data_IF_596649877118
#
_entry.id   IF_596649877118
#
_cell.length_a   1.000
_cell.length_b   1.000
_cell.length_c   1.000
_cell.angle_alpha   90.00
_cell.angle_beta   90.00
_cell.angle_gamma   90.00
#
_symmetry.space_group_name_H-M   'P 1'
#
loop_
_entity.id
_entity.type
_entity.pdbx_description
1 polymer ?
#
# COMPACT_ATOMS: atom_id res chain seq x y z
N UNK A 1 35.78 19.67 -40.52
CA UNK A 1 36.34 19.69 -38.99
C UNK A 1 37.51 19.04 -38.58
N UNK A 2 38.32 19.37 -38.02
CA UNK A 2 39.62 18.31 -37.18
C UNK A 2 38.67 18.20 -35.67
N UNK A 3 40.06 17.16 -35.27
CA UNK A 3 39.12 16.17 -34.37
C UNK A 3 39.38 17.32 -33.00
N UNK A 4 40.20 18.01 -32.79
CA UNK A 4 39.97 19.29 -31.75
C UNK A 4 39.11 20.02 -31.78
N UNK A 5 38.49 20.74 -32.61
CA UNK A 5 37.40 21.33 -32.78
C UNK A 5 36.34 20.65 -32.51
N UNK A 6 35.96 19.52 -33.31
CA UNK A 6 34.64 18.54 -32.75
C UNK A 6 34.80 18.37 -31.45
N UNK A 7 35.97 18.15 -30.47
CA UNK A 7 35.65 18.07 -29.20
C UNK A 7 35.12 19.21 -28.42
N UNK A 8 36.13 20.22 -28.99
CA UNK A 8 35.50 21.58 -28.25
C UNK A 8 34.36 21.60 -28.28
N UNK A 9 33.27 21.47 -29.52
CA UNK A 9 32.33 21.82 -29.77
C UNK A 9 31.19 20.84 -29.33
N UNK A 10 31.80 19.77 -29.31
CA UNK A 10 30.82 18.58 -28.73
C UNK A 10 30.61 18.90 -26.99
N UNK A 11 31.96 19.52 -26.32
CA UNK A 11 31.78 19.48 -25.00
C UNK A 11 30.89 21.00 -24.88
N UNK A 12 30.89 21.66 -25.44
CA UNK A 12 30.04 23.26 -25.66
C UNK A 12 28.66 22.74 -25.62
N UNK A 13 28.21 21.88 -26.49
CA UNK A 13 26.94 21.19 -26.54
C UNK A 13 26.46 20.50 -25.26
N UNK A 14 27.51 19.63 -24.71
CA UNK A 14 27.10 18.14 -23.89
C UNK A 14 27.07 19.23 -22.17
N UNK A 15 27.25 20.97 -22.35
CA UNK A 15 27.42 21.48 -20.95
C UNK A 15 26.33 21.55 -19.85
N UNK A 16 24.81 20.62 -20.37
CA UNK A 16 24.22 20.47 -19.54
C UNK A 16 23.78 19.24 -18.68
N UNK A 17 24.77 18.43 -19.04
CA UNK A 17 24.92 17.13 -18.46
C UNK A 17 25.98 16.88 -17.23
N UNK A 18 25.88 16.26 -16.40
CA UNK A 18 26.55 15.74 -15.16
C UNK A 18 27.69 15.80 -15.59
N UNK A 19 29.25 16.15 -14.68
CA UNK A 19 30.34 16.36 -15.03
C UNK A 19 31.25 14.45 -15.48
N UNK A 20 30.27 13.74 -15.21
CA UNK A 20 30.80 12.07 -15.11
C UNK A 20 30.19 11.52 -16.53
N UNK A 21 29.25 12.09 -16.91
CA UNK A 21 28.54 11.74 -17.99
C UNK A 21 29.40 12.32 -19.17
N UNK A 22 29.07 13.74 -19.10
CA UNK A 22 30.16 14.69 -19.73
C UNK A 22 32.16 14.30 -20.29
N UNK A 23 32.31 13.75 -18.81
CA UNK A 23 33.42 13.70 -19.51
C UNK A 23 33.68 12.19 -20.29
N UNK A 24 33.15 11.13 -19.31
CA UNK A 24 32.62 9.80 -20.32
C UNK A 24 32.20 10.14 -21.73
N UNK A 25 31.73 10.81 -22.41
CA UNK A 25 31.23 10.96 -23.56
C UNK A 25 32.18 11.74 -24.52
N UNK A 26 33.64 12.47 -23.91
CA UNK A 26 34.50 13.10 -24.37
C UNK A 26 35.41 12.12 -24.56
N UNK A 27 35.59 11.18 -23.44
CA UNK A 27 36.42 9.85 -23.70
C UNK A 27 36.56 9.31 -24.45
N UNK A 28 35.52 8.81 -25.04
CA UNK A 28 35.03 7.92 -25.34
C UNK A 28 35.16 8.25 -27.79
N UNK A 29 34.83 9.85 -27.49
CA UNK A 29 35.55 10.12 -28.82
C UNK A 29 36.47 10.45 -29.35
N UNK A 30 37.45 10.58 -27.88
CA UNK A 30 39.23 10.86 -27.73
C UNK A 30 39.90 9.48 -27.95
N UNK A 31 39.19 8.41 -27.71
CA UNK A 31 39.54 6.89 -27.44
C UNK A 31 39.70 6.52 -28.95
N UNK A 32 38.59 7.05 -29.55
CA UNK A 32 38.29 6.89 -30.99
C UNK A 32 38.60 7.47 -31.90
N UNK A 33 39.14 8.58 -31.90
CA UNK A 33 39.97 9.57 -32.73
C UNK A 33 41.61 9.04 -32.55
N UNK A 34 42.11 8.57 -31.11
CA UNK A 34 43.37 8.09 -31.28
C UNK A 34 43.51 6.59 -32.21
N UNK A 35 42.83 5.68 -31.49
CA UNK A 35 42.41 3.94 -32.24
C UNK A 35 42.54 4.81 -33.78
N UNK A 36 41.87 5.27 -34.52
CA UNK A 36 41.57 5.64 -35.62
C UNK A 36 42.59 6.35 -36.58
N UNK A 37 43.95 6.56 -35.73
CA UNK A 37 44.79 7.20 -36.24
C UNK A 37 44.76 8.52 -37.16
N UNK A 38 43.44 9.51 -36.56
CA UNK A 38 43.23 10.77 -37.04
C UNK A 38 44.56 11.59 -37.13
N UNK A 39 45.21 12.35 -37.98
CA UNK A 39 45.70 13.67 -37.78
C UNK A 39 44.90 15.05 -37.54
N UNK A 40 45.99 15.76 -36.71
CA UNK A 40 45.28 16.87 -36.82
C UNK A 40 44.68 17.81 -37.92
N UNK A 41 45.19 18.10 -38.90
CA UNK A 41 44.25 18.81 -40.12
C UNK A 41 43.01 17.30 -40.38
N UNK A 42 42.84 16.51 -40.46
CA UNK A 42 42.28 15.28 -40.73
C UNK A 42 41.02 15.83 -40.52
N UNK A 43 39.87 15.62 -41.64
CA UNK A 43 38.23 16.19 -41.50
C UNK A 43 37.57 15.12 -40.90
N UNK A 44 37.33 14.83 -39.54
CA UNK A 44 36.57 13.94 -38.47
C UNK A 44 35.22 13.99 -39.14
N UNK A 45 33.95 14.58 -39.63
CA UNK A 45 33.10 15.16 -39.80
C UNK A 45 32.37 13.85 -40.76
N UNK A 46 33.69 13.47 -41.84
CA UNK A 46 32.80 12.39 -42.09
C UNK A 46 33.22 10.80 -41.75
N UNK A 47 33.53 10.93 -40.77
CA UNK A 47 33.92 9.50 -39.84
C UNK A 47 32.54 9.69 -38.78
N UNK A 48 32.51 10.49 -37.93
CA UNK A 48 31.74 10.66 -36.90
C UNK A 48 30.62 11.14 -37.13
N UNK A 49 30.12 12.26 -37.74
CA UNK A 49 28.72 13.08 -38.28
C UNK A 49 29.34 14.45 -37.55
N UNK A 50 28.07 15.07 -37.74
CA UNK A 50 28.14 16.69 -37.25
C UNK A 50 28.18 16.67 -35.70
N UNK A 51 29.13 17.65 -34.91
CA UNK A 51 28.83 17.52 -33.62
C UNK A 51 27.16 17.70 -32.81
N UNK A 52 26.61 18.22 -33.33
CA UNK A 52 25.52 18.60 -33.08
C UNK A 52 24.35 17.42 -33.25
N UNK A 53 24.62 16.44 -34.05
CA UNK A 53 23.25 15.64 -33.86
C UNK A 53 24.36 14.40 -32.92
N UNK A 54 25.22 14.43 -33.06
CA UNK A 54 25.79 13.18 -32.03
C UNK A 54 25.50 13.73 -30.56
N UNK A 55 25.71 15.38 -30.16
CA UNK A 55 25.62 15.51 -29.01
C UNK A 55 23.89 15.72 -28.61
N UNK A 56 23.23 15.74 -29.45
CA UNK A 56 21.46 15.64 -29.37
C UNK A 56 21.48 14.20 -28.80
N UNK A 57 22.16 12.66 -29.84
CA UNK A 57 21.60 11.90 -29.58
C UNK A 57 22.52 11.03 -28.03
N UNK A 58 23.13 11.89 -27.53
CA UNK A 58 23.83 11.53 -26.39
C UNK A 58 22.92 12.31 -25.35
N UNK A 59 22.42 13.28 -25.16
CA UNK A 59 20.96 14.08 -24.72
C UNK A 59 20.18 13.10 -24.70
N UNK A 60 19.81 12.88 -25.27
CA UNK A 60 18.61 11.97 -25.75
C UNK A 60 18.64 10.76 -24.92
N UNK A 61 19.68 9.91 -25.11
CA UNK A 61 19.87 8.95 -24.40
C UNK A 61 20.14 8.80 -22.82
N UNK A 62 20.87 9.60 -22.48
CA UNK A 62 20.95 10.15 -20.94
C UNK A 62 19.68 10.59 -20.57
N UNK A 63 18.61 11.27 -21.00
CA UNK A 63 17.36 11.60 -20.65
C UNK A 63 16.52 10.06 -20.80
N UNK A 64 16.66 9.38 -21.40
CA UNK A 64 16.07 8.29 -21.29
C UNK A 64 16.11 7.07 -20.21
N UNK A 65 17.71 7.11 -19.87
CA UNK A 65 18.30 6.53 -19.08
C UNK A 65 17.55 7.22 -17.78
N UNK A 66 17.81 8.29 -17.28
CA UNK A 66 17.34 8.94 -16.28
C UNK A 66 15.82 8.96 -15.83
N UNK A 67 14.97 8.79 -16.99
CA UNK A 67 13.28 8.36 -16.65
C UNK A 67 13.09 7.29 -16.35
N UNK A 68 14.21 6.13 -17.48
CA UNK A 68 13.82 4.82 -16.82
C UNK A 68 13.99 4.25 -15.56
N UNK A 69 15.37 5.02 -14.95
CA UNK A 69 15.95 4.93 -13.28
C UNK A 69 14.69 5.71 -12.45
N UNK A 70 14.02 6.77 -12.56
CA UNK A 70 13.42 7.16 -11.66
C UNK A 70 11.83 6.71 -11.72
N UNK A 71 11.65 6.09 -12.75
CA UNK A 71 10.69 4.98 -12.55
C UNK A 71 10.54 3.52 -11.81
N UNK A 72 11.48 3.27 -12.30
CA UNK A 72 12.14 1.97 -11.24
C UNK A 72 12.02 2.02 -9.82
N UNK A 73 13.23 3.10 -9.58
CA UNK A 73 13.34 3.57 -8.14
C UNK A 73 13.32 4.96 -8.22
N UNK A 74 11.88 5.16 -6.99
CA UNK A 74 11.34 6.34 -6.99
C UNK A 74 12.29 7.24 -6.77
N UNK A 75 12.04 8.23 -7.86
CA UNK A 75 13.12 8.69 -8.15
C UNK A 75 13.72 10.37 -7.10
N UNK A 76 14.79 9.91 -6.31
CA UNK A 76 15.26 11.19 -5.20
C UNK A 76 16.42 11.70 -5.91
N UNK A 77 16.01 12.33 -7.53
CA UNK A 77 17.15 13.75 -7.70
C UNK A 77 16.91 14.95 -6.46
N UNK A 78 18.08 14.69 -6.18
CA UNK A 78 18.52 15.83 -5.10
C UNK A 78 19.27 15.57 -3.89
N UNK A 79 20.77 15.57 -3.67
CA UNK A 79 20.82 14.56 -2.48
C UNK A 79 20.56 15.89 -0.94
N UNK A 80 19.86 16.77 -1.22
CA UNK A 80 19.79 17.58 -0.13
C UNK A 80 18.23 17.26 0.00
N UNK A 81 17.27 17.02 -1.22
CA UNK A 81 16.14 16.53 -1.00
C UNK A 81 16.24 14.90 -0.06
N UNK A 82 17.09 13.82 -0.88
CA UNK A 82 17.12 12.64 0.82
C UNK A 82 17.62 13.10 1.58
N UNK A 83 18.78 13.72 1.83
CA UNK A 83 18.92 14.17 3.32
C UNK A 83 18.05 15.07 4.18
N UNK A 84 17.23 15.63 3.77
CA UNK A 84 15.86 15.94 4.02
C UNK A 84 14.93 14.76 4.50
N UNK A 85 15.07 13.96 3.25
CA UNK A 85 13.72 13.02 3.43
C UNK A 85 14.28 11.55 4.68
N UNK A 86 15.52 11.55 4.25
CA UNK A 86 16.37 10.90 5.95
C UNK A 86 15.89 11.02 7.13
N UNK A 87 16.27 12.78 6.96
CA UNK A 87 16.00 13.58 8.32
C UNK A 87 14.28 13.22 8.65
N UNK A 88 13.37 13.94 7.86
CA UNK A 88 12.07 13.47 7.83
C UNK A 88 11.66 12.39 8.46
N UNK A 89 12.30 11.42 8.13
CA UNK A 89 11.98 9.72 7.72
C UNK A 89 12.60 9.59 9.56
N UNK A 90 13.48 10.52 10.27
CA UNK A 90 14.10 9.68 11.26
C UNK A 90 13.04 10.61 12.94
N UNK A 91 12.93 11.79 12.20
CA UNK A 91 11.82 12.89 13.15
C UNK A 91 10.37 11.85 12.62
N UNK A 92 10.27 11.39 11.83
CA UNK A 92 8.70 10.85 11.49
C UNK A 92 9.06 9.28 12.31
N UNK A 93 9.13 8.33 12.59
CA UNK A 93 9.82 7.68 12.73
C UNK A 93 9.43 7.11 14.25
N UNK A 94 9.27 8.03 15.27
CA UNK A 94 9.09 8.10 16.42
C UNK A 94 7.40 8.44 16.46
N UNK A 95 7.22 9.37 15.52
CA UNK A 95 5.49 9.36 15.35
C UNK A 95 4.90 8.09 14.62
N UNK A 96 5.48 7.27 13.78
CA UNK A 96 5.11 5.91 12.60
C UNK A 96 4.60 4.95 13.71
N UNK A 97 5.43 4.97 14.94
CA UNK A 97 6.01 3.33 15.73
C UNK A 97 4.30 3.59 16.73
N UNK A 98 4.35 4.61 17.31
CA UNK A 98 2.73 5.07 18.17
C UNK A 98 1.67 4.32 17.30
N UNK A 99 1.85 5.08 16.00
CA UNK A 99 0.58 4.76 15.30
C UNK A 99 0.21 3.37 14.79
N UNK A 100 1.26 2.96 14.93
CA UNK A 100 1.50 1.40 14.21
C UNK A 100 0.69 0.30 15.84
N UNK A 101 0.90 0.93 16.97
CA UNK A 101 0.64 0.29 18.06
C UNK A 101 -0.82 0.51 18.37
N UNK A 102 -1.26 1.70 18.39
CA UNK A 102 -2.65 2.16 18.39
C UNK A 102 -3.20 1.33 17.42
N UNK A 103 -2.76 1.09 15.66
CA UNK A 103 -3.84 0.42 14.90
C UNK A 103 -3.85 -0.67 15.18
N UNK A 104 -2.52 -1.07 16.14
CA UNK A 104 -3.04 -2.79 16.65
C UNK A 104 -4.00 -2.83 17.48
N UNK A 105 -3.84 -1.73 18.60
CA UNK A 105 -5.00 -2.04 19.62
C UNK A 105 -5.66 -1.74 19.24
N UNK A 106 -6.45 -1.04 18.67
CA UNK A 106 -7.97 -0.68 18.11
C UNK A 106 -8.28 -1.62 17.12
N UNK A 107 -7.47 -2.21 16.44
CA UNK A 107 -7.93 -3.95 15.84
C UNK A 107 -8.38 -4.93 17.29
N UNK A 108 -7.37 -5.25 17.73
CA UNK A 108 -7.44 -6.21 19.33
C UNK A 108 -8.73 -6.00 19.65
N UNK A 109 -8.86 -4.37 19.93
CA UNK A 109 -10.37 -3.92 20.61
C UNK A 109 -11.60 -4.14 20.24
N UNK A 110 -11.51 -3.66 18.52
CA UNK A 110 -12.37 -4.24 18.15
C UNK A 110 -13.00 -5.72 18.38
N UNK A 111 -12.11 -6.73 17.85
CA UNK A 111 -12.06 -8.06 17.97
C UNK A 111 -12.40 -8.91 19.69
N UNK A 112 -12.09 -7.90 20.64
CA UNK A 112 -12.92 -8.41 22.00
C UNK A 112 -14.34 -7.75 22.24
N UNK A 113 -14.05 -6.75 21.31
CA UNK A 113 -15.74 -6.27 21.57
C UNK A 113 -16.76 -6.85 21.11
N UNK A 114 -16.21 -7.24 20.00
CA UNK A 114 -17.49 -8.09 18.67
C UNK A 114 -17.24 -9.11 19.83
N UNK A 115 -16.20 -10.18 20.37
CA UNK A 115 -16.46 -11.32 20.94
C UNK A 115 -17.43 -11.27 22.30
N UNK A 116 -16.86 -10.37 23.19
CA UNK A 116 -17.90 -9.89 24.15
C UNK A 116 -18.65 -9.86 23.82
N UNK A 117 -19.22 -8.87 23.13
CA UNK A 117 -21.37 -9.01 23.04
C UNK A 117 -21.36 -10.29 22.12
N UNK A 118 -20.55 -11.18 21.56
CA UNK A 118 -21.04 -12.50 21.27
C UNK A 118 -21.42 -13.09 22.17
N UNK A 119 -20.58 -13.27 23.32
CA UNK A 119 -21.09 -14.10 24.63
C UNK A 119 -22.20 -13.39 25.76
N UNK A 120 -22.16 -12.11 25.49
CA UNK A 120 -23.29 -11.30 26.42
C UNK A 120 -24.75 -11.64 25.81
N UNK A 121 -25.11 -11.71 24.35
CA UNK A 121 -26.08 -12.06 23.56
C UNK A 121 -26.33 -13.57 23.65
N UNK A 122 -25.48 -14.45 23.58
CA UNK A 122 -25.95 -16.25 23.99
C UNK A 122 -26.09 -16.12 25.52
N UNK A 123 -25.77 -15.09 26.45
CA UNK A 123 -25.68 -15.10 27.65
C UNK A 123 -27.38 -15.26 28.02
N UNK A 124 -27.98 -13.93 27.39
CA UNK A 124 -29.13 -13.35 27.10
C UNK A 124 -30.16 -14.58 26.77
N UNK A 125 -29.95 -14.82 25.52
CA UNK A 125 -30.96 -15.99 24.59
C UNK A 125 -31.06 -16.92 26.23
N UNK A 126 -29.79 -17.64 26.28
CA UNK A 126 -29.67 -18.64 27.80
C UNK A 126 -30.42 -18.35 28.73
N UNK A 127 -30.50 -17.22 29.18
CA UNK A 127 -31.48 -16.91 30.48
C UNK A 127 -32.58 -16.82 29.77
N UNK A 128 -33.16 -16.01 29.08
CA UNK A 128 -34.61 -16.04 28.48
C UNK A 128 -35.25 -17.44 28.81
N UNK A 129 -34.32 -18.34 28.04
CA UNK A 129 -34.52 -19.83 27.98
C UNK A 129 -34.76 -20.76 29.80
N UNK A 130 -33.58 -20.42 30.38
CA UNK A 130 -33.81 -20.61 31.67
C UNK A 130 -35.07 -19.89 32.13
N UNK A 131 -35.33 -18.47 32.28
CA UNK A 131 -36.42 -18.14 32.71
C UNK A 131 -37.59 -18.73 32.75
N UNK A 132 -37.85 -18.98 31.27
CA UNK A 132 -38.94 -19.85 30.61
C UNK A 132 -39.04 -21.16 31.01
N UNK A 133 -37.82 -21.96 31.32
CA UNK A 133 -38.41 -23.23 31.91
C UNK A 133 -38.36 -23.28 33.37
N UNK A 134 -37.79 -22.14 34.41
CA UNK A 134 -37.89 -22.27 35.48
C UNK A 134 -39.79 -21.95 35.93
N UNK A 135 -40.38 -20.93 35.28
CA UNK A 135 -41.47 -20.86 35.71
C UNK A 135 -42.19 -21.97 35.38
N UNK A 136 -42.09 -22.99 34.85
CA UNK A 136 -43.06 -24.05 34.55
C UNK A 136 -43.20 -24.88 36.11
N UNK A 137 -42.42 -24.90 37.01
CA UNK A 137 -42.98 -25.45 38.01
C UNK A 137 -44.29 -24.79 38.87
N UNK A 138 -44.12 -23.40 38.44
CA UNK A 138 -44.82 -21.99 39.11
C UNK A 138 -47.02 -22.86 38.74
N UNK A 139 -46.87 -23.85 37.88
CA UNK A 139 -48.06 -23.53 37.06
C UNK A 139 -48.74 -25.04 38.21
N UNK A 140 -48.38 -25.69 38.60
CA UNK A 140 -48.35 -26.32 39.57
C UNK A 140 -49.32 -25.87 41.26
N UNK A 141 -49.02 -24.81 41.03
CA UNK A 141 -49.53 -23.75 41.92
C UNK A 141 -50.55 -22.79 41.71
N UNK A 142 -50.97 -22.59 40.70
CA UNK A 142 -51.46 -22.01 40.14
C UNK A 142 -53.05 -22.20 39.06
N UNK A 143 -53.53 -20.79 39.79
CA UNK A 143 -55.16 -21.46 39.21
C UNK A 143 -55.71 -21.19 37.81
N UNK A 144 -56.54 -22.06 37.11
CA UNK A 144 -56.39 -22.35 35.54
C UNK A 144 -56.77 -20.90 34.59
N UNK A 145 -56.64 -19.85 34.89
CA UNK A 145 -56.55 -19.15 33.87
C UNK A 145 -54.99 -18.51 34.11
N UNK A 146 -54.41 -18.44 34.85
CA UNK A 146 -52.99 -18.08 35.45
C UNK A 146 -52.04 -18.98 34.86
N UNK A 147 -52.64 -20.50 35.13
CA UNK A 147 -51.73 -21.65 34.17
C UNK A 147 -51.47 -21.00 32.84
N UNK A 148 -52.76 -20.64 32.41
CA UNK A 148 -52.45 -20.37 30.42
C UNK A 148 -51.77 -19.01 29.84
N UNK A 149 -51.79 -17.97 31.15
CA UNK A 149 -50.91 -16.90 31.21
C UNK A 149 -49.25 -16.91 31.50
N UNK A 150 -49.24 -17.80 32.32
CA UNK A 150 -47.72 -18.42 32.29
C UNK A 150 -47.31 -19.15 31.42
N UNK A 151 -47.65 -20.63 30.90
CA UNK A 151 -47.43 -21.38 29.63
C UNK A 151 -47.06 -20.35 28.22
N UNK A 152 -48.01 -19.33 28.27
CA UNK A 152 -47.89 -18.77 27.17
C UNK A 152 -46.79 -17.76 27.29
N UNK A 153 -45.92 -17.16 28.36
CA UNK A 153 -45.41 -16.23 28.56
C UNK A 153 -43.90 -17.20 28.94
N UNK A 154 -43.91 -18.17 29.21
CA UNK A 154 -42.43 -19.07 29.55
C UNK A 154 -42.72 -19.47 27.58
N UNK A 155 -43.48 -19.96 26.94
CA UNK A 155 -43.39 -20.23 25.27
C UNK A 155 -42.43 -19.08 24.37
N UNK A 156 -43.04 -17.74 24.75
CA UNK A 156 -43.13 -16.31 24.10
C UNK A 156 -41.40 -16.37 24.35
N UNK A 157 -41.21 -16.35 26.03
CA UNK A 157 -39.64 -16.39 26.31
C UNK A 157 -39.19 -17.00 25.38
N UNK A 158 -39.46 -18.52 25.48
CA UNK A 158 -37.83 -19.67 25.01
C UNK A 158 -38.23 -19.19 23.35
N UNK A 159 -39.12 -18.63 22.94
CA UNK A 159 -39.84 -18.48 21.39
C UNK A 159 -38.70 -17.52 21.01
N UNK A 160 -38.36 -16.20 21.85
CA UNK A 160 -38.02 -14.77 21.72
C UNK A 160 -36.52 -15.30 21.47
N UNK A 161 -36.15 -15.86 22.44
CA UNK A 161 -35.19 -16.13 22.96
C UNK A 161 -33.75 -17.10 22.19
N UNK A 162 -34.81 -17.71 21.20
CA UNK A 162 -34.80 -18.97 20.38
C UNK A 162 -34.31 -18.02 18.74
N UNK A 163 -35.17 -17.15 18.62
CA UNK A 163 -35.38 -15.82 17.54
C UNK A 163 -34.16 -14.70 17.35
N UNK A 164 -34.13 -14.66 18.75
CA UNK A 164 -32.87 -13.59 19.33
C UNK A 164 -31.40 -14.19 18.94
N UNK A 165 -31.16 -15.45 18.95
CA UNK A 165 -30.17 -16.39 18.91
C UNK A 165 -30.15 -16.31 17.61
N UNK A 166 -30.78 -16.64 16.18
CA UNK A 166 -30.99 -17.01 15.34
C UNK A 166 -30.29 -15.40 14.39
N UNK A 167 -31.18 -14.25 14.89
CA UNK A 167 -30.96 -12.88 14.08
C UNK A 167 -30.04 -12.88 14.70
N UNK A 168 -28.59 -12.32 15.97
CA UNK A 168 -27.36 -12.38 16.57
C UNK A 168 -26.15 -13.53 15.36
N UNK A 169 -26.71 -14.81 14.59
CA UNK A 169 -25.59 -15.48 14.46
C UNK A 169 -26.00 -14.90 12.85
N UNK A 170 -27.41 -14.50 12.26
CA UNK A 170 -27.60 -13.81 11.00
C UNK A 170 -26.64 -12.79 10.92
N UNK A 171 -26.54 -12.15 11.70
CA UNK A 171 -26.07 -10.61 11.35
C UNK A 171 -24.73 -10.29 11.53
N UNK A 172 -23.73 -12.06 12.35
CA UNK A 172 -22.86 -11.72 12.96
C UNK A 172 -21.61 -12.36 11.31
N UNK A 173 -22.71 -13.16 10.69
CA UNK A 173 -22.68 -13.99 9.04
C UNK A 173 -22.20 -12.65 8.50
N UNK A 174 -23.05 -11.97 8.37
CA UNK A 174 -23.46 -10.95 7.84
C UNK A 174 -21.95 -9.79 7.88
N UNK A 175 -21.71 -9.63 8.62
CA UNK A 175 -20.84 -9.10 9.16
C UNK A 175 -19.34 -9.64 8.56
N UNK A 176 -19.20 -11.14 9.29
CA UNK A 176 -18.17 -11.76 8.89
C UNK A 176 -17.67 -11.92 7.10
N UNK A 177 -18.85 -11.73 6.56
CA UNK A 177 -19.14 -11.80 5.01
C UNK A 177 -18.84 -10.74 4.25
N UNK A 178 -19.30 -9.41 5.17
CA UNK A 178 -18.87 -8.01 4.66
C UNK A 178 -17.47 -7.69 4.98
N UNK A 179 -16.29 -8.21 5.68
CA UNK A 179 -15.46 -7.81 5.91
C UNK A 179 -14.48 -8.70 4.88
N UNK A 180 -14.65 -10.23 4.99
CA UNK A 180 -14.24 -11.02 4.19
C UNK A 180 -14.36 -10.61 2.45
N UNK A 181 -15.54 -10.30 2.03
CA UNK A 181 -15.69 -9.45 0.77
C UNK A 181 -14.88 -8.22 0.58
N UNK A 182 -14.58 -7.19 1.57
CA UNK A 182 -14.05 -6.40 1.33
C UNK A 182 -12.35 -6.77 1.46
N UNK A 183 -11.92 -7.53 2.00
CA UNK A 183 -10.63 -7.93 1.98
C UNK A 183 -10.13 -8.89 0.88
N UNK A 184 -11.08 -9.69 0.52
CA UNK A 184 -10.71 -10.32 -1.15
C UNK A 184 -10.82 -9.20 -2.11
N UNK A 185 -11.63 -8.08 -2.24
CA UNK A 185 -11.81 -7.15 -3.35
C UNK A 185 -10.44 -5.95 -3.44
N UNK A 186 -9.88 -6.27 -2.02
CA UNK A 186 -8.42 -5.48 -1.89
C UNK A 186 -7.03 -6.09 -2.66
N UNK A 187 -7.16 -7.20 -2.23
CA UNK A 187 -5.93 -8.52 -2.63
C UNK A 187 -6.19 -8.71 -4.20
N UNK A 188 -7.18 -9.05 -4.70
CA UNK A 188 -7.37 -9.08 -6.42
C UNK A 188 -7.42 -8.28 -6.92
N UNK A 189 -7.10 -6.87 -6.39
CA UNK A 189 -7.11 -5.43 -7.24
C UNK A 189 -5.14 -5.32 -7.25
N UNK A 190 -4.60 -6.12 -6.68
CA UNK A 190 -3.17 -6.12 -6.55
C UNK A 190 -2.26 -6.94 -7.64
N UNK A 191 -3.11 -7.84 -8.51
CA UNK A 191 -2.61 -8.82 -9.35
C UNK A 191 -3.01 -8.71 -10.87
N UNK A 192 -3.38 -7.13 -10.95
CA UNK A 192 -3.74 -6.65 -12.32
C UNK A 192 -2.95 -5.59 -12.89
#
# INVERSE_FOLDING_TARGET
MNKSKFIKELKLRLRGLSKEDLDDAINYYEEYFLDSGVDDEEDVTQMVGDPKDVARKILEETLQKQDKKTKEEGGVKNSMKSVWLVVLGICAAPIAFPIIIVLLAVLFAITVTVFSIFIAAMACAVSFVITGIAMVPAIAFSSGAQTLIILGISLIGIGLGILLCRLFVFVFMLIARGIVGIFSKIFKRRDK
#
